data_IF_500518590359
#
_entry.id   IF_500518590359
#
_cell.length_a   1.000
_cell.length_b   1.000
_cell.length_c   1.000
_cell.angle_alpha   90.00
_cell.angle_beta   90.00
_cell.angle_gamma   90.00
#
_symmetry.space_group_name_H-M   'P 1'
#
loop_
_entity.id
_entity.type
_entity.pdbx_description
1 polymer ?
#
# COMPACT_ATOMS: atom_id res chain seq x y z
N UNK A 1 5.07 4.12 19.13
CA UNK A 1 5.22 3.25 17.59
C UNK A 1 3.79 3.26 17.56
N UNK A 2 3.33 3.77 16.60
CA UNK A 2 1.92 3.66 16.31
C UNK A 2 1.46 2.50 15.32
N UNK A 3 2.43 1.77 14.26
CA UNK A 3 1.50 1.36 13.17
C UNK A 3 2.60 0.13 13.80
N UNK A 4 1.53 -0.82 13.76
CA UNK A 4 1.47 -2.13 14.19
C UNK A 4 1.44 -3.07 13.30
N UNK A 5 0.53 -3.23 12.07
CA UNK A 5 0.51 -4.42 11.37
C UNK A 5 0.67 -3.44 9.83
N UNK A 6 1.25 -4.02 9.05
CA UNK A 6 0.90 -3.74 7.77
C UNK A 6 1.23 -4.52 6.66
N UNK A 7 0.25 -5.03 5.43
CA UNK A 7 0.05 -6.44 4.69
C UNK A 7 -0.26 -5.64 3.10
N UNK A 8 0.95 -6.12 2.55
CA UNK A 8 0.78 -5.69 0.95
C UNK A 8 -0.42 -6.81 0.35
N UNK A 9 -0.13 -7.81 1.05
CA UNK A 9 -0.82 -9.14 0.06
C UNK A 9 -0.28 -9.38 -1.39
N UNK A 10 1.17 -8.99 -1.38
CA UNK A 10 1.33 -9.58 -2.82
C UNK A 10 2.13 -10.94 -2.97
N UNK A 11 1.97 -11.87 -1.53
CA UNK A 11 3.05 -12.67 -1.27
C UNK A 11 2.13 -13.87 -2.21
N UNK A 12 3.24 -14.79 -3.10
CA UNK A 12 2.63 -15.93 -4.13
C UNK A 12 2.01 -17.34 -3.00
N UNK A 13 2.23 -17.19 -1.97
CA UNK A 13 2.40 -18.53 -1.16
C UNK A 13 1.24 -17.97 0.28
N UNK A 14 1.01 -19.58 0.77
CA UNK A 14 0.52 -19.37 2.13
C UNK A 14 0.79 -18.80 2.96
N UNK A 15 1.63 -17.27 3.34
CA UNK A 15 1.61 -16.52 4.54
C UNK A 15 1.41 -14.98 3.71
N UNK A 16 0.65 -14.01 4.59
CA UNK A 16 0.73 -13.02 4.44
C UNK A 16 1.49 -12.05 5.48
N UNK A 17 2.74 -11.36 4.96
CA UNK A 17 3.69 -11.12 5.61
C UNK A 17 3.55 -9.99 6.30
N UNK A 18 4.04 -9.84 7.49
CA UNK A 18 3.37 -8.68 8.20
C UNK A 18 4.83 -7.18 8.18
N UNK A 19 4.95 -6.79 7.43
CA UNK A 19 5.53 -5.07 6.54
C UNK A 19 6.04 -3.97 7.91
N UNK A 20 5.00 -3.63 9.01
CA UNK A 20 5.31 -3.27 9.59
C UNK A 20 6.54 -3.21 10.43
N UNK A 21 7.58 -4.53 10.55
CA UNK A 21 8.20 -5.04 11.37
C UNK A 21 8.16 -5.50 12.87
N UNK A 22 7.15 -5.26 13.14
CA UNK A 22 6.52 -6.43 14.50
C UNK A 22 6.09 -8.01 14.78
N UNK A 23 6.30 -8.17 13.24
CA UNK A 23 6.11 -9.89 13.17
C UNK A 23 4.91 -10.72 13.61
N UNK A 24 4.05 -9.87 12.69
CA UNK A 24 2.52 -10.13 12.69
C UNK A 24 2.28 -10.83 11.50
N UNK A 25 2.90 -11.91 11.16
CA UNK A 25 2.52 -12.53 10.13
C UNK A 25 1.50 -13.09 10.32
N UNK A 26 0.90 -14.05 8.98
CA UNK A 26 -0.24 -14.98 9.46
C UNK A 26 -0.66 -15.96 7.86
N UNK A 27 -1.42 -16.94 8.28
CA UNK A 27 -1.34 -17.93 7.36
C UNK A 27 -2.61 -17.58 6.53
N UNK A 28 -2.37 -17.81 5.14
CA UNK A 28 -3.41 -18.15 3.95
C UNK A 28 -4.34 -19.49 4.64
N UNK A 29 -5.27 -19.35 4.84
CA UNK A 29 -5.69 -20.37 5.11
C UNK A 29 -7.00 -20.54 4.05
N UNK A 30 -7.69 -21.48 3.85
CA UNK A 30 -8.78 -21.37 2.43
C UNK A 30 -9.75 -20.64 2.47
N UNK A 31 -9.65 -19.39 3.16
CA UNK A 31 -10.67 -18.60 3.37
C UNK A 31 -10.32 -17.37 2.42
N UNK A 32 -9.28 -17.21 1.73
CA UNK A 32 -9.46 -16.49 1.07
C UNK A 32 -8.18 -16.69 -0.50
N UNK A 33 -8.47 -16.06 -0.95
CA UNK A 33 -7.56 -16.61 -2.62
C UNK A 33 -6.72 -15.46 -3.16
N UNK A 34 -5.46 -15.60 -3.39
CA UNK A 34 -4.72 -13.94 -4.09
C UNK A 34 -5.43 -14.21 -5.40
N UNK A 35 -5.32 -12.79 -5.53
CA UNK A 35 -6.37 -11.46 -6.53
C UNK A 35 -4.70 -10.88 -6.95
N UNK A 36 -5.48 -9.97 -8.37
CA UNK A 36 -4.42 -8.44 -8.79
C UNK A 36 -5.02 -7.72 -7.72
N UNK A 37 -4.10 -6.51 -6.99
CA UNK A 37 -4.45 -5.68 -5.90
C UNK A 37 -4.56 -4.46 -6.59
N UNK A 38 -4.71 -3.67 -5.58
CA UNK A 38 -4.43 -2.04 -6.42
C UNK A 38 -2.84 -1.61 -6.54
N UNK A 39 -2.02 -2.27 -5.95
CA UNK A 39 -0.61 -2.04 -5.76
C UNK A 39 0.46 -3.54 -6.81
N UNK A 40 0.34 -4.27 -6.66
CA UNK A 40 0.16 -5.74 -7.10
C UNK A 40 -0.60 -6.75 -7.25
N UNK A 41 -0.65 -7.47 -5.71
CA UNK A 41 -1.73 -8.87 -5.20
C UNK A 41 -2.52 -8.16 -4.08
N UNK A 42 -3.18 -9.11 -4.02
CA UNK A 42 -4.28 -8.89 -3.14
C UNK A 42 -4.91 -9.98 -2.80
N UNK A 43 -6.13 -9.86 -2.06
CA UNK A 43 -6.85 -10.82 -1.44
C UNK A 43 -8.51 -10.25 -1.92
N UNK A 44 -8.76 -11.42 -1.90
CA UNK A 44 -10.57 -11.72 -2.34
C UNK A 44 -10.70 -12.95 -1.40
N UNK A 45 -12.12 -12.96 -0.97
CA UNK A 45 -12.87 -14.12 -0.12
C UNK A 45 -12.97 -14.86 -0.55
N UNK A 46 -12.84 -16.30 -0.16
CA UNK A 46 -13.07 -17.59 -0.79
C UNK A 46 -14.08 -18.08 0.73
N UNK A 47 -15.04 -18.22 -0.13
CA UNK A 47 -15.49 -19.06 1.19
C UNK A 47 -16.39 -18.66 2.21
N UNK A 48 -16.99 -19.00 3.20
CA UNK A 48 -17.57 -18.63 4.63
C UNK A 48 -16.44 -18.58 5.99
N UNK A 49 -15.32 -18.76 5.45
CA UNK A 49 -14.00 -19.12 6.56
C UNK A 49 -13.66 -17.72 6.89
N UNK A 50 -13.73 -17.29 7.79
CA UNK A 50 -12.97 -16.05 8.47
C UNK A 50 -11.67 -16.14 8.25
N UNK A 51 -10.48 -15.33 7.70
CA UNK A 51 -8.80 -15.45 8.16
C UNK A 51 -8.88 -14.60 9.63
N UNK A 52 -8.53 -15.19 10.83
CA UNK A 52 -8.07 -14.71 11.80
C UNK A 52 -6.45 -14.22 11.44
N UNK A 53 -6.09 -12.83 12.02
CA UNK A 53 -4.98 -12.18 12.41
C UNK A 53 -4.58 -12.88 13.61
N UNK A 54 -3.21 -12.26 13.96
CA UNK A 54 -2.49 -11.94 15.25
C UNK A 54 -3.49 -11.52 16.29
N UNK A 55 -3.46 -11.18 17.61
CA UNK A 55 -4.50 -10.56 18.24
C UNK A 55 -4.00 -9.20 18.87
N UNK A 56 -3.86 -8.09 17.52
CA UNK A 56 -3.41 -6.58 17.79
C UNK A 56 -4.68 -5.59 17.77
N UNK A 57 -4.03 -5.02 17.63
CA UNK A 57 -4.99 -3.54 17.37
C UNK A 57 -6.24 -3.33 18.28
N UNK A 58 -6.10 -3.44 19.68
CA UNK A 58 -7.15 -3.55 20.99
C UNK A 58 -6.98 -2.84 21.50
N UNK A 59 -6.45 -1.88 21.25
CA UNK A 59 -6.05 -0.02 21.65
C UNK A 59 -6.80 0.62 21.89
N UNK A 60 -7.40 1.69 22.89
CA UNK A 60 -8.47 2.63 22.98
C UNK A 60 -8.62 3.54 21.96
N UNK A 61 -7.57 4.45 21.44
CA UNK A 61 -7.38 4.92 20.07
C UNK A 61 -6.78 3.74 19.66
N UNK A 62 -7.47 3.49 18.04
CA UNK A 62 -6.84 2.76 17.19
C UNK A 62 -7.32 3.31 15.46
N UNK A 63 -6.72 2.70 14.52
CA UNK A 63 -6.95 3.06 13.02
C UNK A 63 -6.79 1.98 12.27
N UNK A 64 -7.73 1.75 11.11
CA UNK A 64 -7.65 0.37 10.87
C UNK A 64 -8.22 1.09 9.15
N UNK A 65 -7.00 0.46 8.00
CA UNK A 65 -7.32 1.30 6.58
C UNK A 65 -7.36 -0.19 5.53
N UNK A 66 -7.78 -0.13 4.67
CA UNK A 66 -7.30 -0.80 3.58
C UNK A 66 -7.78 0.00 2.36
N UNK A 67 -7.48 -0.77 0.81
CA UNK A 67 -7.88 -0.36 -0.11
C UNK A 67 -9.05 -1.85 -0.55
N UNK A 68 -10.04 -1.06 -1.18
CA UNK A 68 -11.45 -2.11 -1.47
C UNK A 68 -11.67 -1.98 -3.19
N UNK A 69 -12.20 -2.90 -3.60
CA UNK A 69 -12.73 -2.83 -5.04
C UNK A 69 -14.04 -3.79 -5.18
N UNK A 70 -14.71 -3.75 -5.96
CA UNK A 70 -16.04 -4.44 -6.09
C UNK A 70 -17.03 -3.91 -5.55
N UNK A 71 -18.42 -5.13 -5.36
CA UNK A 71 -19.60 -4.77 -4.74
C UNK A 71 -20.05 -4.58 -3.52
N UNK A 72 -18.56 -4.83 -2.84
CA UNK A 72 -18.72 -5.16 -1.06
C UNK A 72 -19.83 -5.47 -0.58
N UNK A 73 -20.58 -6.68 -0.36
CA UNK A 73 -22.35 -7.07 0.28
C UNK A 73 -21.61 -7.05 1.53
N UNK A 74 -23.18 -6.87 2.20
CA UNK A 74 -23.28 -6.58 3.53
C UNK A 74 -22.76 -7.78 4.14
N UNK A 75 -21.14 -7.06 4.80
CA UNK A 75 -20.07 -7.80 5.68
C UNK A 75 -19.52 -6.79 6.06
N UNK A 76 -18.14 -7.80 6.75
CA UNK A 76 -17.07 -7.32 7.36
C UNK A 76 -15.67 -7.41 6.62
N UNK A 77 -15.39 -6.49 6.20
CA UNK A 77 -13.98 -6.55 5.80
C UNK A 77 -12.83 -6.65 6.57
N UNK A 78 -12.71 -6.33 7.47
CA UNK A 78 -12.31 -6.57 8.61
C UNK A 78 -13.10 -5.68 9.86
N UNK A 79 -12.98 -7.25 11.03
CA UNK A 79 -13.78 -6.65 12.28
C UNK A 79 -12.84 -7.56 13.59
N UNK A 80 -13.16 -7.06 14.85
CA UNK A 80 -12.78 -7.63 15.43
C UNK A 80 -14.02 -7.68 16.50
N UNK A 81 -14.21 -9.18 16.54
CA UNK A 81 -15.66 -9.47 16.98
C UNK A 81 -15.95 -10.20 18.54
N UNK A 82 -16.79 -9.18 19.00
CA UNK A 82 -17.24 -9.34 20.25
C UNK A 82 -18.42 -10.72 20.59
N UNK A 83 -18.35 -11.50 21.17
CA UNK A 83 -19.38 -12.38 21.13
C UNK A 83 -20.25 -12.30 21.90
N UNK A 84 -20.32 -11.19 23.11
CA UNK A 84 -21.34 -10.77 23.80
C UNK A 84 -21.95 -9.64 23.22
N UNK A 85 -21.56 -8.96 22.01
CA UNK A 85 -22.59 -7.51 21.86
C UNK A 85 -24.04 -8.39 21.63
N UNK A 86 -24.93 -7.81 21.18
CA UNK A 86 -25.97 -7.66 20.53
C UNK A 86 -27.27 -9.23 21.39
N UNK A 87 -26.48 -8.43 22.81
CA UNK A 87 -27.82 -9.62 23.77
C UNK A 87 -26.89 -11.00 23.22
N UNK A 88 -25.72 -11.06 23.11
CA UNK A 88 -24.56 -12.91 22.70
C UNK A 88 -25.45 -12.73 21.72
N UNK A 89 -25.35 -12.52 20.91
CA UNK A 89 -25.50 -12.91 19.03
C UNK A 89 -24.02 -12.52 18.53
N UNK A 90 -23.81 -11.51 19.23
CA UNK A 90 -22.19 -11.18 18.62
C UNK A 90 -22.01 -10.21 17.97
N UNK A 91 -20.96 -9.63 17.69
CA UNK A 91 -21.18 -8.39 16.10
C UNK A 91 -19.55 -8.33 16.24
N UNK A 92 -19.08 -7.21 15.07
CA UNK A 92 -17.85 -6.77 15.23
C UNK A 92 -18.06 -5.52 16.57
N UNK A 93 -16.92 -5.35 17.62
CA UNK A 93 -16.69 -4.52 18.03
C UNK A 93 -16.40 -2.82 17.69
N UNK A 94 -15.43 -3.33 16.49
CA UNK A 94 -14.41 -2.40 16.19
C UNK A 94 -14.20 -2.78 14.13
N UNK A 95 -14.12 -2.05 13.52
CA UNK A 95 -14.14 -3.08 11.98
C UNK A 95 -14.63 -2.01 11.04
N UNK A 96 -14.62 -2.36 9.65
CA UNK A 96 -14.76 -1.97 8.50
C UNK A 96 -15.76 -2.93 8.09
N UNK A 97 -17.37 -2.22 8.03
CA UNK A 97 -18.47 -2.99 7.85
C UNK A 97 -19.13 -2.17 6.80
N UNK A 98 -19.46 -3.19 5.38
CA UNK A 98 -20.22 -2.79 4.74
C UNK A 98 -21.90 -3.18 4.83
N UNK A 99 -22.65 -2.41 4.76
CA UNK A 99 -24.11 -2.39 5.46
C UNK A 99 -25.30 -1.14 4.05
N UNK A 100 -25.88 -2.20 3.93
CA UNK A 100 -26.83 -1.77 2.79
C UNK A 100 -26.60 -1.01 1.80
N UNK A 101 -25.47 -1.08 0.94
CA UNK A 101 -24.47 -0.62 0.31
C UNK A 101 -23.91 1.18 0.31
N UNK A 102 -23.88 0.99 2.08
CA UNK A 102 -22.91 2.18 2.35
C UNK A 102 -21.60 1.03 2.99
N UNK A 103 -20.52 2.19 2.93
CA UNK A 103 -19.39 1.68 3.51
C UNK A 103 -19.45 2.16 5.01
N UNK A 104 -18.80 1.65 6.32
CA UNK A 104 -19.41 2.04 7.46
C UNK A 104 -17.80 1.50 8.06
N UNK A 105 -17.82 2.85 9.16
CA UNK A 105 -16.87 2.35 10.44
C UNK A 105 -17.59 1.81 11.51
N UNK A 106 -17.92 1.22 12.52
CA UNK A 106 -18.65 0.56 13.27
C UNK A 106 -17.48 0.72 14.49
N UNK A 107 -17.58 1.20 16.07
CA UNK A 107 -17.29 1.60 17.33
C UNK A 107 -18.30 0.90 18.26
N UNK A 108 -17.68 0.21 19.01
CA UNK A 108 -19.20 -0.52 20.05
C UNK A 108 -18.47 0.01 21.47
N UNK A 109 -19.06 0.68 22.60
CA UNK A 109 -18.49 0.59 24.01
C UNK A 109 -19.65 0.27 24.63
N UNK A 110 -20.78 0.18 24.67
CA UNK A 110 -22.10 -1.04 25.05
C UNK A 110 -22.59 -2.18 23.76
N UNK A 111 -23.35 -2.52 25.07
CA UNK A 111 -23.97 -3.54 24.22
C UNK A 111 -24.71 -3.07 23.08
N UNK A 112 -25.78 -2.19 22.94
CA UNK A 112 -26.31 -1.23 22.43
C UNK A 112 -25.94 0.58 22.40
N UNK A 113 -24.66 0.67 22.78
CA UNK A 113 -24.07 1.77 22.35
C UNK A 113 -23.12 1.87 21.39
N UNK A 114 -23.54 2.42 19.90
CA UNK A 114 -22.10 2.26 19.03
C UNK A 114 -22.23 3.53 18.58
N UNK A 115 -21.22 4.10 17.72
CA UNK A 115 -21.60 5.10 16.30
C UNK A 115 -20.81 3.90 15.51
N UNK A 116 -21.57 4.72 14.34
CA UNK A 116 -21.64 3.72 12.72
C UNK A 116 -21.44 5.06 11.50
N UNK A 117 -20.71 5.87 11.73
CA UNK A 117 -20.47 6.95 10.44
C UNK A 117 -20.07 6.28 9.29
N UNK A 118 -21.44 6.69 8.18
CA UNK A 118 -21.11 5.66 6.71
C UNK A 118 -21.50 6.77 5.97
N UNK A 119 -21.07 6.18 4.52
CA UNK A 119 -20.73 6.92 3.23
C UNK A 119 -21.49 6.00 2.52
N UNK A 120 -22.20 6.45 1.14
CA UNK A 120 -22.34 5.44 -0.12
C UNK A 120 -20.73 5.17 -0.53
N UNK A 121 -21.21 3.77 -0.87
CA UNK A 121 -19.76 3.04 -1.52
C UNK A 121 -20.23 3.76 -3.19
N UNK A 122 -19.01 4.24 -3.72
CA UNK A 122 -18.99 5.18 -4.80
C UNK A 122 -19.15 4.21 -6.04
N UNK A 123 -18.57 3.01 -6.41
CA UNK A 123 -18.40 2.21 -7.50
C UNK A 123 -17.91 0.83 -7.50
N UNK A 124 -18.14 -0.08 -8.13
CA UNK A 124 -17.74 -1.59 -8.06
C UNK A 124 -16.76 -1.55 -8.80
N UNK A 125 -15.79 -0.70 -9.19
CA UNK A 125 -14.75 -0.62 -10.54
C UNK A 125 -13.79 -0.26 -10.20
N UNK A 126 -13.25 1.05 -9.43
CA UNK A 126 -12.49 1.47 -8.74
C UNK A 126 -11.95 0.66 -7.40
N UNK A 127 -10.88 1.01 -7.46
CA UNK A 127 -10.02 1.03 -6.23
C UNK A 127 -10.68 1.91 -5.03
N UNK A 128 -10.59 2.23 -3.82
CA UNK A 128 -11.53 3.10 -2.98
C UNK A 128 -10.27 2.85 -1.66
N UNK A 129 -9.71 4.18 -1.29
CA UNK A 129 -9.30 3.72 0.20
C UNK A 129 -10.26 3.66 1.22
N UNK A 130 -10.76 3.00 2.45
CA UNK A 130 -11.16 3.00 3.31
C UNK A 130 -10.37 3.19 5.04
N UNK A 131 -10.75 4.11 5.64
CA UNK A 131 -9.99 3.81 6.76
C UNK A 131 -11.07 4.65 7.93
N UNK A 132 -10.85 3.61 8.88
CA UNK A 132 -11.50 4.11 10.18
C UNK A 132 -10.31 4.77 11.38
N UNK A 133 -10.68 5.50 12.04
CA UNK A 133 -10.04 6.38 13.30
C UNK A 133 -11.08 6.21 14.35
N UNK A 134 -10.65 5.54 15.54
CA UNK A 134 -11.42 5.99 16.99
C UNK A 134 -10.30 6.48 17.92
N UNK A 135 -10.40 8.10 18.42
CA UNK A 135 -9.95 8.75 19.35
C UNK A 135 -10.46 10.00 19.36
N UNK A 136 -10.68 10.35 20.78
CA UNK A 136 -10.95 11.99 21.20
C UNK A 136 -12.32 11.63 21.24
N UNK A 137 -12.93 11.02 21.59
CA UNK A 137 -14.54 10.32 21.37
C UNK A 137 -15.06 10.35 20.34
N UNK A 138 -14.40 10.31 19.33
CA UNK A 138 -15.49 10.47 17.96
C UNK A 138 -14.95 8.97 17.16
N UNK A 139 -15.47 8.01 16.54
CA UNK A 139 -15.65 7.33 15.38
C UNK A 139 -15.41 8.09 13.85
N UNK A 140 -14.54 8.12 13.22
CA UNK A 140 -14.56 8.95 12.05
C UNK A 140 -14.08 7.87 10.74
N UNK A 141 -15.12 8.16 9.44
CA UNK A 141 -14.97 6.89 8.65
C UNK A 141 -14.24 7.96 7.41
N UNK A 142 -12.98 7.60 6.58
CA UNK A 142 -12.55 8.78 5.99
C UNK A 142 -12.62 7.63 4.62
N UNK A 143 -12.99 7.85 3.39
CA UNK A 143 -13.16 7.62 1.55
C UNK A 143 -12.05 8.30 0.92
N UNK A 144 -11.28 7.40 0.33
CA UNK A 144 -10.64 8.14 -0.23
C UNK A 144 -9.35 9.27 0.06
N UNK A 145 -8.85 9.78 1.48
CA UNK A 145 -8.37 10.05 2.47
C UNK A 145 -9.16 11.26 2.76
N UNK A 146 -10.77 11.08 2.60
CA UNK A 146 -11.16 12.59 2.85
C UNK A 146 -12.33 12.56 3.99
N UNK A 147 -12.56 12.83 4.76
CA UNK A 147 -13.52 12.85 5.91
C UNK A 147 -14.50 12.22 5.52
N UNK A 148 -15.43 11.43 5.16
CA UNK A 148 -16.44 11.54 4.23
C UNK A 148 -17.63 11.41 5.97
N UNK A 149 -17.96 11.11 7.02
CA UNK A 149 -18.70 11.12 7.91
C UNK A 149 -17.92 10.78 9.65
N UNK A 150 -18.41 11.28 10.38
CA UNK A 150 -18.19 10.65 12.14
C UNK A 150 -19.38 11.13 12.74
N UNK A 151 -19.11 10.01 14.02
CA UNK A 151 -20.25 10.01 14.86
C UNK A 151 -19.08 10.24 16.38
N UNK A 152 -19.97 10.66 17.75
CA UNK A 152 -19.56 10.50 18.57
C UNK A 152 -19.49 9.29 19.21
N UNK A 153 -18.41 9.13 19.81
CA UNK A 153 -18.87 7.76 20.93
C UNK A 153 -17.49 8.31 22.67
N UNK A 154 -18.07 8.33 23.04
CA UNK A 154 -17.31 8.46 24.40
C UNK A 154 -17.53 7.24 25.33
N UNK A 155 -15.98 7.29 25.92
CA UNK A 155 -15.92 6.06 26.58
C UNK A 155 -14.85 4.62 25.21
N UNK A 156 -14.22 3.72 26.66
CA UNK A 156 -13.65 3.11 25.44
C UNK A 156 -14.12 1.77 24.60
N UNK A 157 -13.79 1.38 23.22
CA UNK A 157 -14.25 0.52 22.89
C UNK A 157 -14.48 -0.87 23.92
N UNK A 158 -15.52 -1.72 23.32
CA UNK A 158 -15.76 -3.06 24.46
C UNK A 158 -13.96 -3.91 23.49
N UNK A 159 -13.80 -4.40 24.47
CA UNK A 159 -12.92 -5.50 24.70
C UNK A 159 -13.55 -6.84 23.56
N UNK A 160 -12.63 -7.04 22.42
CA UNK A 160 -13.38 -7.85 21.23
C UNK A 160 -12.00 -9.10 21.42
N UNK A 161 -11.94 -9.90 20.62
CA UNK A 161 -11.22 -10.61 20.39
C UNK A 161 -10.06 -10.57 19.10
N UNK A 162 -9.45 -11.35 18.92
CA UNK A 162 -8.65 -10.81 17.46
C UNK A 162 -8.62 -10.67 16.10
N UNK A 163 -8.83 -9.81 15.17
CA UNK A 163 -9.05 -9.23 14.12
C UNK A 163 -9.10 -10.41 13.20
N UNK A 164 -10.23 -10.61 12.34
CA UNK A 164 -10.77 -11.54 11.57
C UNK A 164 -11.20 -10.80 9.91
N UNK A 165 -10.75 -10.78 8.80
CA UNK A 165 -11.05 -10.52 7.91
C UNK A 165 -12.13 -11.38 6.79
N UNK A 166 -12.79 -11.27 6.54
CA UNK A 166 -13.71 -11.83 5.42
C UNK A 166 -14.50 -13.09 5.87
N UNK A 167 -16.05 -12.68 6.66
CA UNK A 167 -16.91 -13.49 6.98
C UNK A 167 -17.45 -14.12 5.82
N UNK A 168 -17.22 -14.19 4.90
CA UNK A 168 -18.72 -14.38 3.68
C UNK A 168 -17.87 -14.78 2.25
N UNK A 169 -18.62 -15.13 1.50
CA UNK A 169 -18.34 -15.25 0.02
C UNK A 169 -19.11 -13.87 -0.69
N UNK A 170 -17.44 -13.58 -1.42
CA UNK A 170 -17.62 -12.22 -2.56
C UNK A 170 -16.83 -12.35 -3.12
N UNK A 171 -16.88 -11.24 -4.05
CA UNK A 171 -16.26 -11.41 -5.86
C UNK A 171 -15.23 -9.62 -5.27
N UNK A 172 -15.13 -9.24 -4.46
CA UNK A 172 -14.86 -7.81 -4.04
C UNK A 172 -13.19 -8.25 -3.70
N UNK A 173 -12.20 -7.64 -4.22
CA UNK A 173 -11.17 -7.08 -3.79
C UNK A 173 -10.31 -6.40 -2.46
N UNK A 174 -9.36 -6.88 -2.36
CA UNK A 174 -8.88 -6.27 -0.75
C UNK A 174 -7.25 -6.09 -0.84
N UNK A 175 -6.64 -5.08 -0.43
CA UNK A 175 -4.94 -4.62 -0.90
C UNK A 175 -4.72 -3.96 0.23
N UNK A 176 -3.53 -3.84 0.70
CA UNK A 176 -2.71 -2.64 1.68
C UNK A 176 -3.54 -2.50 2.87
N UNK A 177 -3.62 -3.42 3.85
CA UNK A 177 -4.20 -3.13 4.95
C UNK A 177 -3.37 -2.72 6.03
N UNK A 178 -3.49 -1.72 6.76
CA UNK A 178 -2.65 -0.98 8.00
C UNK A 178 -3.41 -1.04 9.15
N UNK A 179 -3.02 -1.33 10.17
CA UNK A 179 -3.34 -1.28 11.82
C UNK A 179 -2.56 -0.59 12.27
N UNK A 180 -3.11 0.50 13.11
CA UNK A 180 -2.32 1.47 14.04
C UNK A 180 -2.77 1.51 15.35
N UNK A 181 -2.38 1.82 16.72
CA UNK A 181 -2.45 1.73 18.51
C UNK A 181 -2.76 3.20 18.36
N UNK A 182 -3.23 4.18 17.08
CA UNK A 182 -3.36 5.63 17.57
C UNK A 182 -4.56 5.85 16.38
N UNK A 183 -5.42 7.30 17.09
CA UNK A 183 -6.46 7.41 15.80
C UNK A 183 -5.16 8.68 15.21
N UNK A 184 -4.88 8.13 13.74
CA UNK A 184 -4.19 9.03 12.94
C UNK A 184 -5.17 10.35 12.53
N UNK A 185 -3.96 11.29 12.73
CA UNK A 185 -4.79 12.50 11.93
C UNK A 185 -4.74 12.47 10.45
N UNK A 186 -5.90 13.17 9.69
CA UNK A 186 -6.25 13.46 8.49
C UNK A 186 -4.88 13.32 7.63
N UNK A 187 -3.62 13.98 8.12
CA UNK A 187 -2.85 13.96 6.83
C UNK A 187 -2.17 12.80 7.14
N UNK A 188 -2.24 12.16 8.18
CA UNK A 188 -1.51 10.69 8.28
C UNK A 188 -2.26 9.70 7.14
N UNK A 189 -3.31 9.58 7.39
CA UNK A 189 -4.23 9.11 6.59
C UNK A 189 -4.49 9.14 4.68
N UNK A 190 -4.07 10.25 3.90
CA UNK A 190 -3.33 10.85 2.73
C UNK A 190 -2.26 10.13 2.87
N UNK A 191 -1.07 10.26 3.85
CA UNK A 191 0.32 9.93 3.43
C UNK A 191 0.33 8.12 3.40
N UNK A 192 -0.70 7.94 4.48
CA UNK A 192 -0.68 6.11 4.78
C UNK A 192 -1.52 5.43 3.44
N UNK A 193 -2.38 6.32 2.52
CA UNK A 193 -2.94 6.01 1.40
C UNK A 193 -2.34 6.06 0.34
N UNK A 194 -1.31 7.26 -0.28
CA UNK A 194 -0.63 7.35 -0.68
C UNK A 194 0.81 6.65 -0.46
N UNK A 195 1.10 5.83 0.11
CA UNK A 195 2.49 5.05 0.34
C UNK A 195 1.67 3.52 0.04
N UNK A 196 2.35 2.59 -0.78
CA UNK A 196 1.75 1.44 -0.59
C UNK A 196 2.43 0.54 0.10
N UNK A 197 1.56 -0.56 0.76
CA UNK A 197 2.35 -1.43 2.15
C UNK A 197 3.42 -2.27 0.85
N UNK A 198 4.68 -2.05 0.61
CA UNK A 198 5.47 -2.94 -0.19
C UNK A 198 6.43 -3.45 0.58
N UNK A 199 6.92 -4.40 0.66
CA UNK A 199 8.47 -4.87 1.58
C UNK A 199 9.40 -3.87 0.53
N UNK A 200 10.10 -3.60 1.74
CA UNK A 200 11.18 -2.62 0.90
C UNK A 200 12.21 -4.32 0.98
N UNK A 201 12.00 -5.29 -0.20
CA UNK A 201 12.42 -6.09 -0.95
C UNK A 201 13.83 -6.03 -1.12
N UNK A 202 14.80 -5.13 -0.28
CA UNK A 202 16.39 -5.34 -0.48
C UNK A 202 16.25 -6.44 -1.51
N UNK A 203 15.95 -7.45 -1.64
CA UNK A 203 16.74 -8.56 -1.82
C UNK A 203 16.29 -8.86 -3.23
N UNK A 204 14.66 -8.30 -3.40
CA UNK A 204 14.43 -8.23 -5.00
C UNK A 204 14.87 -7.08 -5.92
N UNK A 205 15.07 -6.37 -4.80
CA UNK A 205 15.90 -4.62 -5.53
C UNK A 205 17.21 -5.24 -5.75
N UNK A 206 18.14 -6.15 -4.75
CA UNK A 206 19.24 -6.87 -4.90
C UNK A 206 19.18 -8.04 -6.23
N UNK A 207 18.73 -8.83 -6.95
CA UNK A 207 18.54 -9.67 -7.51
C UNK A 207 18.09 -9.01 -8.87
N UNK A 208 17.34 -7.94 -8.89
CA UNK A 208 17.15 -7.38 -9.62
C UNK A 208 18.02 -6.77 -10.14
N UNK A 209 19.20 -5.99 -9.76
CA UNK A 209 20.10 -5.33 -10.05
C UNK A 209 20.88 -5.90 -10.47
N UNK A 210 20.74 -7.55 -10.57
CA UNK A 210 21.90 -8.68 -11.09
C UNK A 210 21.17 -9.13 -12.21
N UNK A 211 19.77 -9.13 -12.18
CA UNK A 211 18.90 -9.57 -13.71
C UNK A 211 19.67 -9.52 -15.21
N UNK A 212 20.48 -10.34 -15.48
CA UNK A 212 20.87 -10.01 -17.10
C UNK A 212 19.84 -9.36 -17.32
N UNK A 213 19.00 -9.28 -17.74
CA UNK A 213 17.87 -9.39 -18.79
C UNK A 213 17.90 -7.97 -18.66
N UNK A 214 17.23 -7.28 -17.22
CA UNK A 214 16.84 -6.13 -16.52
C UNK A 214 18.23 -4.95 -16.76
N UNK A 215 19.19 -5.37 -16.15
CA UNK A 215 20.78 -4.85 -16.66
C UNK A 215 21.26 -4.51 -18.24
N UNK A 216 20.81 -5.34 -19.11
CA UNK A 216 21.00 -5.27 -20.75
C UNK A 216 20.04 -3.66 -20.87
N UNK A 217 18.69 -4.05 -20.11
CA UNK A 217 17.80 -3.19 -20.91
C UNK A 217 17.83 -1.85 -20.34
N UNK A 218 18.50 -1.63 -18.89
CA UNK A 218 19.12 -0.39 -18.27
C UNK A 218 20.42 0.26 -19.77
N UNK A 219 21.13 -0.90 -19.27
CA UNK A 219 22.63 -0.27 -20.16
C UNK A 219 22.10 0.16 -21.65
N UNK A 220 21.03 -0.35 -22.49
CA UNK A 220 20.68 0.35 -23.94
C UNK A 220 19.77 1.30 -23.30
N UNK A 221 18.50 1.35 -22.32
CA UNK A 221 17.92 2.73 -22.18
C UNK A 221 19.48 4.19 -22.04
N UNK A 222 20.63 3.33 -20.96
CA UNK A 222 21.32 4.48 -20.80
C UNK A 222 21.99 5.28 -22.07
N UNK A 223 22.72 4.07 -22.46
CA UNK A 223 23.31 4.66 -23.67
C UNK A 223 22.37 5.54 -24.68
N UNK A 224 21.40 5.18 -25.06
CA UNK A 224 19.93 5.97 -26.08
C UNK A 224 19.89 7.39 -25.59
N UNK A 225 19.75 7.36 -24.09
CA UNK A 225 19.63 9.06 -23.18
C UNK A 225 21.06 9.47 -23.35
N UNK A 226 22.14 8.96 -23.45
CA UNK A 226 23.16 9.37 -23.26
C UNK A 226 23.43 10.22 -25.07
N UNK A 227 22.99 9.51 -25.98
CA UNK A 227 23.13 10.06 -27.18
C UNK A 227 22.17 11.18 -27.63
N UNK A 228 21.40 10.86 -26.57
CA UNK A 228 20.18 11.96 -26.70
C UNK A 228 20.65 13.13 -25.97
N UNK A 229 20.96 13.01 -25.11
CA UNK A 229 21.74 14.37 -24.01
C UNK A 229 23.24 15.28 -25.19
N UNK A 230 24.15 14.08 -25.68
CA UNK A 230 24.96 14.73 -26.35
C UNK A 230 24.23 15.13 -27.70
N UNK A 231 23.25 15.11 -28.23
CA UNK A 231 22.67 15.57 -29.45
C UNK A 231 21.89 17.38 -29.36
N UNK A 232 21.35 17.18 -28.10
CA UNK A 232 20.70 18.11 -27.75
C UNK A 232 22.29 19.17 -27.35
N UNK A 233 23.45 19.00 -26.55
CA UNK A 233 24.31 19.57 -26.41
C UNK A 233 24.81 20.17 -27.18
N UNK A 234 25.33 19.46 -28.19
CA UNK A 234 26.20 19.81 -29.71
C UNK A 234 25.35 20.82 -30.39
N UNK A 235 24.07 20.51 -30.38
CA UNK A 235 23.10 21.79 -30.83
C UNK A 235 23.10 23.20 -30.04
N UNK A 236 23.60 23.13 -29.00
CA UNK A 236 23.62 24.39 -28.17
C UNK A 236 25.21 25.43 -28.62
N UNK A 237 24.43 26.70 -28.17
CA UNK A 237 26.02 27.54 -29.14
C UNK A 237 26.10 28.18 -27.68
N UNK A 238 25.86 27.82 -26.58
CA UNK A 238 27.03 27.82 -25.51
C UNK A 238 26.36 27.23 -24.18
N UNK A 239 26.93 26.00 -23.89
CA UNK A 239 26.35 24.93 -22.63
C UNK A 239 26.80 25.34 -21.80
N UNK A 240 25.93 25.55 -20.44
CA UNK A 240 26.10 25.53 -19.47
C UNK A 240 26.78 24.34 -18.41
N UNK A 241 26.96 25.14 -17.24
CA UNK A 241 28.15 23.65 -16.66
C UNK A 241 27.40 22.33 -16.08
N UNK A 242 25.87 22.73 -16.41
CA UNK A 242 25.11 21.45 -15.73
C UNK A 242 25.23 20.50 -16.78
N UNK A 243 25.13 21.25 -18.51
CA UNK A 243 25.63 20.53 -19.33
C UNK A 243 26.41 19.72 -20.06
N UNK A 244 27.89 20.44 -19.41
CA UNK A 244 28.81 19.92 -19.50
C UNK A 244 29.00 19.15 -18.44
N UNK A 245 28.14 18.66 -17.21
CA UNK A 245 28.37 17.54 -16.54
C UNK A 245 27.62 16.44 -17.27
N UNK A 246 26.53 16.86 -17.56
CA UNK A 246 25.57 15.82 -18.35
C UNK A 246 26.55 15.36 -19.89
N UNK A 247 27.11 16.20 -20.53
CA UNK A 247 27.72 15.58 -21.47
C UNK A 247 28.63 14.71 -21.31
N UNK A 248 29.48 14.88 -19.95
CA UNK A 248 30.61 14.23 -19.52
C UNK A 248 30.39 12.50 -18.77
N UNK A 249 29.00 12.49 -18.20
CA UNK A 249 28.47 11.59 -18.40
C UNK A 249 28.00 10.44 -19.05
N UNK A 250 27.18 11.61 -20.15
CA UNK A 250 27.14 10.72 -21.44
C UNK A 250 28.02 10.21 -22.70
N UNK A 251 29.29 10.67 -22.56
CA UNK A 251 30.83 10.51 -22.95
C UNK A 251 31.45 9.17 -22.05
N UNK A 252 30.85 9.23 -20.71
CA UNK A 252 31.65 8.19 -19.50
C UNK A 252 30.60 6.48 -19.96
N UNK A 253 29.39 7.09 -20.01
CA UNK A 253 28.17 5.57 -20.56
C UNK A 253 28.55 5.18 -21.68
N UNK A 254 29.17 5.42 -22.57
CA UNK A 254 29.71 5.48 -23.84
C UNK A 254 30.98 4.41 -23.83
N UNK A 255 32.09 5.16 -23.36
CA UNK A 255 32.94 4.76 -22.74
C UNK A 255 33.64 3.77 -21.89
N UNK A 256 33.08 3.86 -21.21
CA UNK A 256 32.73 2.02 -19.51
C UNK A 256 31.21 2.07 -19.27
N UNK A 257 30.69 1.07 -20.20
CA UNK A 257 29.10 1.45 -20.54
C UNK A 257 28.79 0.36 -19.00
N UNK A 258 29.85 -0.82 -19.18
CA UNK A 258 29.79 -1.49 -18.01
C UNK A 258 29.57 -1.40 -16.31
N UNK A 259 30.38 0.16 -16.02
CA UNK A 259 30.61 0.71 -14.59
C UNK A 259 29.10 1.19 -14.42
N UNK A 260 29.02 2.17 -15.78
CA UNK A 260 28.04 3.56 -15.08
C UNK A 260 26.70 2.81 -15.40
N UNK A 261 26.62 1.37 -15.96
CA UNK A 261 25.12 0.22 -16.34
C UNK A 261 24.73 0.13 -14.79
N UNK A 262 25.96 -0.34 -14.04
CA UNK A 262 25.58 -0.79 -12.65
C UNK A 262 25.47 0.37 -11.71
N UNK A 263 25.57 1.56 -11.92
CA UNK A 263 24.96 2.74 -11.41
C UNK A 263 24.14 3.18 -11.70
N UNK A 264 23.26 3.29 -12.66
CA UNK A 264 21.87 3.34 -12.85
C UNK A 264 21.01 1.99 -12.79
N UNK A 265 21.63 0.88 -12.43
CA UNK A 265 20.87 -0.49 -12.40
C UNK A 265 20.65 -0.21 -10.62
N UNK A 266 21.48 0.36 -9.89
CA UNK A 266 21.86 0.35 -8.52
C UNK A 266 20.48 1.45 -8.30
N UNK A 267 20.43 2.63 -9.10
CA UNK A 267 19.40 3.49 -8.80
C UNK A 267 18.01 3.22 -8.91
N UNK A 268 17.99 2.43 -10.12
CA UNK A 268 16.39 2.14 -10.67
C UNK A 268 16.31 0.98 -9.64
N UNK A 269 16.74 -0.21 -9.51
CA UNK A 269 16.26 -1.26 -8.82
C UNK A 269 15.90 -0.72 -7.08
N UNK A 270 16.71 0.07 -6.64
CA UNK A 270 16.50 0.95 -5.25
C UNK A 270 14.78 1.35 -5.57
N UNK A 271 14.13 1.84 -6.44
CA UNK A 271 12.88 2.59 -6.72
C UNK A 271 11.52 1.22 -6.49
N UNK A 272 10.93 1.48 -5.22
CA UNK A 272 10.08 0.76 -4.93
C UNK A 272 8.83 0.28 -6.49
N UNK A 273 8.75 1.09 -6.86
CA UNK A 273 8.01 0.86 -8.78
C UNK A 273 8.86 0.25 -9.63
N UNK A 274 9.78 -0.60 -9.48
CA UNK A 274 10.52 -0.59 -10.94
C UNK A 274 10.47 -2.52 -10.34
N UNK A 275 10.32 -3.29 -10.63
CA UNK A 275 10.27 -5.11 -10.68
C UNK A 275 10.88 -5.41 -11.71
N UNK A 276 10.35 -6.89 -11.76
CA UNK A 276 11.21 -7.54 -13.19
C UNK A 276 10.24 -7.27 -14.27
N UNK A 277 9.39 -6.89 -14.33
CA UNK A 277 7.97 -6.63 -15.01
C UNK A 277 7.69 -5.67 -15.59
N UNK A 278 8.81 -4.72 -15.09
CA UNK A 278 8.46 -3.47 -15.33
C UNK A 278 9.10 -2.69 -17.11
N UNK A 279 8.33 -2.28 -17.83
CA UNK A 279 8.49 -1.58 -19.38
C UNK A 279 9.27 -0.92 -19.62
N UNK A 280 9.79 -0.93 -20.92
CA UNK A 280 10.95 -0.48 -21.17
C UNK A 280 10.87 1.20 -21.31
N UNK A 281 9.50 1.36 -21.50
CA UNK A 281 9.06 3.07 -21.70
C UNK A 281 9.40 4.43 -20.03
N UNK A 282 8.71 2.68 -18.92
CA UNK A 282 9.25 3.14 -17.67
C UNK A 282 10.91 2.96 -17.47
N UNK A 283 11.45 2.21 -17.86
CA UNK A 283 12.79 2.49 -17.87
C UNK A 283 14.21 3.50 -18.39
N UNK A 284 13.12 3.87 -19.43
CA UNK A 284 13.43 4.98 -20.28
C UNK A 284 13.23 6.20 -19.26
N UNK A 285 11.93 6.39 -18.81
CA UNK A 285 12.10 7.67 -17.93
C UNK A 285 12.93 7.34 -16.47
N UNK A 286 12.68 6.33 -15.64
CA UNK A 286 13.33 6.12 -14.59
C UNK A 286 14.90 6.32 -14.68
N UNK A 287 15.74 5.77 -16.31
CA UNK A 287 16.97 6.79 -16.68
C UNK A 287 17.17 8.11 -16.66
N UNK A 288 16.34 8.93 -17.44
CA UNK A 288 15.98 10.44 -17.66
C UNK A 288 15.79 10.81 -15.94
N UNK A 289 15.41 10.26 -15.33
CA UNK A 289 14.64 10.75 -13.53
C UNK A 289 16.39 10.94 -13.11
N UNK A 290 16.68 10.36 -12.63
CA UNK A 290 18.06 9.70 -11.86
C UNK A 290 19.14 10.14 -12.77
N UNK A 291 19.16 10.98 -14.07
CA UNK A 291 20.26 11.18 -14.84
C UNK A 291 20.87 12.13 -14.66
N UNK A 292 20.43 13.50 -14.01
CA UNK A 292 20.90 14.60 -12.96
C UNK A 292 21.63 13.91 -11.74
N UNK A 293 21.16 13.22 -11.21
CA UNK A 293 21.73 12.69 -9.83
C UNK A 293 23.15 12.37 -9.83
N UNK A 294 23.28 11.59 -11.00
CA UNK A 294 24.54 10.80 -11.33
C UNK A 294 25.57 11.58 -12.61
N UNK A 295 25.10 12.93 -12.66
CA UNK A 295 25.89 13.53 -13.12
C UNK A 295 26.29 14.17 -12.62
N UNK A 296 25.86 14.54 -10.93
CA UNK A 296 26.06 15.54 -10.11
C UNK A 296 25.62 16.93 -10.27
N UNK A 297 24.35 17.22 -10.55
CA UNK A 297 23.88 18.41 -11.36
C UNK A 297 22.75 18.50 -10.45
N UNK A 298 22.81 19.74 -9.19
CA UNK A 298 21.70 19.78 -8.30
C UNK A 298 20.53 19.54 -9.23
N UNK A 299 19.56 18.81 -8.63
CA UNK A 299 17.87 18.79 -8.68
C UNK A 299 17.32 19.75 -8.76
#
# INVERSE_FOLDING_TARGET
>A
MALVAAYSMDESGDTVIDLSGNAHDFALTSGATRVTGHTLGGLRPNGATPLTLPNIGQTDERTVMLWAKGSIPDAWPIQWYDPTADGGAGSGAWGILSNMGNICIQGRNGADEFARPLTAWPDTTNWHHVAGTFGGNAVKLYLDGVLADQQTLTGPLRIADAPTLFGWTGTDSYDDLRIYNTALEPAGIVAAMNTPVASSDLASAAALAIDATFVNRVCAAMQQYGVIVGKAILGAGSPSAADKARLILAQACLADHATYTDRFVWALASDAEVDNTVDDATIRSKVADVYNLIAGVPV
#
